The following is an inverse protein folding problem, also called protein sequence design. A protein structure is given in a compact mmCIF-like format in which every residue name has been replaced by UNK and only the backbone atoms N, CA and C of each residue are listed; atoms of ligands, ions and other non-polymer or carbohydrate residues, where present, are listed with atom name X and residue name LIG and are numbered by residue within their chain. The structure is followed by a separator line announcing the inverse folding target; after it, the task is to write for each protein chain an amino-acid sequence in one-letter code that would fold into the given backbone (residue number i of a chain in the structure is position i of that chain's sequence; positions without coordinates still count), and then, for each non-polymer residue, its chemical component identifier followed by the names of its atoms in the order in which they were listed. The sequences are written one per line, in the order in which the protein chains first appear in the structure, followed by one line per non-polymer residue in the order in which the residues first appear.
data_IF_149965905287
#
_entry.id   IF_149965905287
#
_cell.length_a   1.000
_cell.length_b   1.000
_cell.length_c   1.000
_cell.angle_alpha   90.00
_cell.angle_beta   90.00
_cell.angle_gamma   90.00
#
_symmetry.space_group_name_H-M   'P 1'
#
loop_
_entity.id
_entity.type
_entity.pdbx_description
1 polymer ?
#
# COMPACT_ATOMS: atom_id res chain seq x y z
N UNK A 1 4.77 11.65 0.70
CA UNK A 1 5.00 11.54 -1.00
C UNK A 1 3.80 10.59 -1.89
N UNK A 2 3.05 11.08 -2.99
CA UNK A 2 2.40 10.09 -3.55
C UNK A 2 3.20 9.98 -4.79
N UNK A 3 3.54 8.65 -5.29
CA UNK A 3 4.25 8.39 -6.59
C UNK A 3 3.18 7.54 -7.56
N UNK A 4 3.03 8.21 -8.40
CA UNK A 4 2.81 7.61 -9.94
C UNK A 4 3.63 6.12 -10.21
N UNK A 5 4.26 5.84 -9.80
CA UNK A 5 5.30 4.50 -9.65
C UNK A 5 4.65 2.92 -9.23
N UNK A 6 4.82 2.34 -10.24
CA UNK A 6 4.95 0.93 -9.86
C UNK A 6 6.16 0.15 -9.47
N UNK A 7 7.37 0.51 -9.00
CA UNK A 7 8.00 0.17 -9.39
C UNK A 7 8.83 0.61 -7.14
N UNK A 8 7.87 0.87 -6.24
CA UNK A 8 8.12 0.81 -4.87
C UNK A 8 9.25 -0.13 -4.44
N UNK A 9 10.22 0.41 -4.22
CA UNK A 9 11.41 -0.26 -3.77
C UNK A 9 12.09 0.27 -2.32
N UNK A 10 13.03 -0.21 -1.67
CA UNK A 10 13.34 -0.10 -0.40
C UNK A 10 13.85 1.32 -0.41
N UNK A 11 14.97 1.55 -1.42
CA UNK A 11 15.48 3.18 -1.98
C UNK A 11 14.71 4.29 -1.68
N UNK A 12 13.53 3.93 -2.48
CA UNK A 12 12.65 4.99 -2.28
C UNK A 12 11.92 5.33 -1.28
N UNK A 13 11.43 3.88 -0.54
CA UNK A 13 10.90 3.87 0.88
C UNK A 13 11.95 4.94 1.88
N UNK A 14 13.21 4.36 1.63
CA UNK A 14 14.25 5.14 2.93
C UNK A 14 14.32 6.34 2.52
N UNK A 15 14.56 6.76 1.07
CA UNK A 15 14.80 8.18 0.55
C UNK A 15 13.44 9.25 0.59
N UNK A 16 12.27 8.67 0.79
CA UNK A 16 11.13 8.98 1.59
C UNK A 16 11.29 9.55 3.44
N UNK A 17 11.47 8.36 3.93
CA UNK A 17 11.79 8.92 5.36
C UNK A 17 12.73 9.60 5.77
N UNK A 18 13.77 9.35 4.53
CA UNK A 18 14.91 10.41 5.44
C UNK A 18 14.59 12.06 4.89
N UNK A 19 13.58 11.79 4.12
CA UNK A 19 13.37 13.56 3.88
C UNK A 19 11.81 13.52 4.96
N UNK A 20 11.67 12.95 5.67
CA UNK A 20 10.41 13.09 6.55
C UNK A 20 8.96 12.96 6.42
N UNK A 21 8.87 12.31 4.75
CA UNK A 21 7.97 11.87 4.67
C UNK A 21 7.39 9.86 4.41
N UNK A 22 6.09 10.07 4.81
CA UNK A 22 5.29 8.76 4.48
C UNK A 22 5.38 8.80 2.44
N UNK A 23 5.87 7.44 2.41
CA UNK A 23 5.68 6.96 0.96
C UNK A 23 4.33 6.06 0.54
N UNK A 24 3.21 6.87 -0.65
CA UNK A 24 2.11 5.78 -0.94
C UNK A 24 2.65 5.63 -2.40
N UNK A 25 2.02 4.63 -2.78
CA UNK A 25 2.64 4.53 -4.13
C UNK A 25 1.49 3.08 -4.43
N UNK A 26 1.41 3.02 -5.62
CA UNK A 26 0.84 1.91 -6.27
C UNK A 26 1.12 0.10 -6.67
N UNK A 27 0.62 -0.43 -6.35
CA UNK A 27 1.16 -1.90 -5.96
C UNK A 27 0.17 -2.81 -6.85
N UNK A 28 1.09 -3.63 -7.83
CA UNK A 28 0.00 -4.53 -8.61
C UNK A 28 -0.03 -5.53 -8.15
N UNK A 29 -1.17 -5.75 -8.53
CA UNK A 29 -2.18 -6.94 -7.98
C UNK A 29 -2.22 -8.35 -8.18
N UNK A 30 -0.93 -8.36 -9.07
CA UNK A 30 -0.10 -10.17 -9.10
C UNK A 30 1.15 -10.25 -7.99
N UNK A 31 1.04 -9.08 -7.30
CA UNK A 31 1.87 -9.75 -5.63
C UNK A 31 1.46 -10.45 -4.81
N UNK A 32 2.17 -10.74 -3.62
CA UNK A 32 1.70 -11.59 -2.87
C UNK A 32 2.17 -10.78 -1.63
N UNK A 33 1.03 -10.66 -0.50
CA UNK A 33 1.25 -9.73 0.46
C UNK A 33 1.11 -10.85 1.97
N UNK A 34 1.53 -10.31 3.18
CA UNK A 34 1.20 -11.27 4.26
C UNK A 34 0.68 -10.44 5.52
N UNK A 35 -0.68 -9.86 5.43
CA UNK A 35 -1.29 -9.09 6.36
C UNK A 35 -1.47 -10.06 7.10
N UNK A 36 -2.13 -9.91 8.48
CA UNK A 36 -2.55 -10.53 9.55
C UNK A 36 -3.43 -11.26 9.32
N UNK A 37 -3.49 -12.86 9.58
CA UNK A 37 -4.46 -13.84 9.46
C UNK A 37 -3.49 -14.48 8.31
N UNK A 38 -2.89 -14.13 7.32
CA UNK A 38 -2.00 -14.67 6.21
C UNK A 38 -0.52 -14.45 6.38
N UNK A 39 0.02 -14.22 7.59
CA UNK A 39 1.49 -14.32 7.78
C UNK A 39 2.35 -15.68 7.15
N UNK A 40 1.68 -16.54 7.29
CA UNK A 40 3.02 -18.08 7.00
C UNK A 40 3.15 -17.98 5.61
N UNK A 41 1.46 -18.15 4.66
CA UNK A 41 1.41 -18.36 3.65
C UNK A 41 1.30 -17.28 2.45
N UNK A 42 1.45 -16.19 2.97
CA UNK A 42 0.53 -14.97 2.02
C UNK A 42 -0.54 -15.10 1.20
N UNK A 43 -0.89 -13.46 0.61
CA UNK A 43 -2.26 -13.84 0.13
C UNK A 43 -1.90 -13.07 -1.47
N UNK A 44 -2.46 -13.78 -1.98
CA UNK A 44 -2.58 -12.71 -3.70
C UNK A 44 -3.07 -11.47 -3.22
N UNK A 45 -2.24 -10.55 -3.95
CA UNK A 45 -3.05 -8.99 -3.83
C UNK A 45 -4.61 -9.04 -4.19
N UNK A 46 -4.96 -9.56 -5.83
CA UNK A 46 -5.94 -9.41 -6.47
C UNK A 46 -7.23 -10.40 -5.26
N UNK A 47 -7.09 -11.13 -4.41
CA UNK A 47 -7.40 -12.02 -3.77
C UNK A 47 -8.03 -11.23 -2.70
N UNK A 48 -6.84 -9.98 -1.76
CA UNK A 48 -7.16 -10.29 -0.37
C UNK A 48 -8.11 -8.92 -0.71
N UNK A 49 -7.70 -8.01 -1.96
CA UNK A 49 -9.03 -6.94 -2.29
C UNK A 49 -10.56 -7.39 -2.45
N UNK A 50 -10.88 -8.40 -2.60
CA UNK A 50 -12.12 -8.70 -2.69
C UNK A 50 -12.41 -9.27 -1.22
N UNK A 51 -11.72 -9.22 -0.37
CA UNK A 51 -12.14 -9.37 1.13
C UNK A 51 -12.50 -8.16 1.72
N UNK A 52 -11.76 -7.01 1.11
CA UNK A 52 -11.89 -5.27 1.74
C UNK A 52 -13.12 -4.89 1.07
N UNK A 53 -13.92 -4.37 1.93
CA UNK A 53 -15.19 -2.98 2.00
C UNK A 53 -14.42 -1.91 2.16
N UNK A 54 -15.45 -0.88 1.57
CA UNK A 54 -15.40 0.56 1.23
C UNK A 54 -14.68 1.16 3.09
N UNK A 55 -14.98 0.70 4.01
CA UNK A 55 -14.44 0.38 5.77
C UNK A 55 -13.46 0.47 5.93
N UNK A 56 -12.73 -0.52 4.82
CA UNK A 56 -11.54 -0.74 5.06
C UNK A 56 -10.35 0.34 4.88
N UNK A 57 -10.81 1.45 4.10
CA UNK A 57 -10.18 2.28 3.05
C UNK A 57 -10.16 3.48 4.10
N UNK A 58 -9.19 4.42 4.10
CA UNK A 58 -8.74 5.84 4.27
C UNK A 58 -9.31 6.55 2.98
N UNK A 59 -10.22 7.35 3.33
CA UNK A 59 -10.70 8.33 1.74
C UNK A 59 -9.52 9.98 2.27
N UNK A 60 -8.52 9.77 0.97
CA UNK A 60 -7.55 11.17 1.56
C UNK A 60 -7.66 12.04 -0.20
N UNK A 61 -7.15 13.76 0.30
CA UNK A 61 -7.82 14.27 -0.76
C UNK A 61 -6.25 15.16 -1.01
N UNK A 62 -5.87 14.58 -2.38
CA UNK A 62 -4.30 14.99 -2.78
C UNK A 62 -4.50 16.03 -4.16
N UNK A 63 -4.31 17.50 -3.85
CA UNK A 63 -4.22 18.51 -5.33
C UNK A 63 -5.69 18.30 -5.56
N UNK A 64 -6.41 18.28 -4.77
CA UNK A 64 -8.55 18.42 -5.13
C UNK A 64 -8.21 17.19 -6.05
N UNK A 65 -7.64 15.37 -5.73
CA UNK A 65 -8.32 14.72 -6.20
C UNK A 65 -8.35 13.42 -4.75
N UNK A 66 -9.43 12.49 -4.48
CA UNK A 66 -9.78 11.81 -3.90
C UNK A 66 -9.14 10.48 -4.03
N UNK A 67 -8.46 9.87 -2.86
CA UNK A 67 -7.81 8.18 -3.41
C UNK A 67 -8.44 7.57 -1.96
N UNK A 68 -9.32 6.09 -2.11
CA UNK A 68 -9.10 5.30 -0.93
C UNK A 68 -7.40 4.71 -0.95
N UNK A 69 -6.99 4.84 -0.04
CA UNK A 69 -5.86 4.01 0.56
C UNK A 69 -6.36 3.03 1.60
N UNK A 70 -5.70 1.93 1.66
CA UNK A 70 -5.42 0.59 1.92
C UNK A 70 -3.84 1.02 3.28
N UNK A 71 -3.61 1.11 4.51
CA UNK A 71 -2.64 1.48 4.73
C UNK A 71 -2.32 -0.04 5.41
N UNK A 72 -1.61 -0.84 4.58
CA UNK A 72 -0.67 -2.27 5.38
C UNK A 72 1.20 -1.51 5.51
N UNK A 73 1.01 -2.48 7.01
CA UNK A 73 2.00 -2.54 8.10
C UNK A 73 2.93 -4.05 7.38
N UNK A 74 3.38 -4.44 6.85
CA UNK A 74 4.50 -5.16 6.57
C UNK A 74 4.87 -5.93 7.95
N UNK A 75 5.18 -7.17 8.00
CA UNK A 75 6.02 -7.78 9.12
C UNK A 75 7.57 -7.47 8.92
N UNK A 76 8.07 -6.84 9.85
CA UNK A 76 9.39 -6.83 9.88
C UNK A 76 10.39 -7.60 10.41
#
# INVERSE_FOLDING_TARGET
MLADSWYSCKDIFNASEKAGYSYIGALKTNRVIFPQGHERLGIKLHKFATLLNIEDFDLVTVKSKQYYIYNYVGKT
#
